data_IF_486227827175
#
_entry.id   IF_486227827175
#
_cell.length_a   1.000
_cell.length_b   1.000
_cell.length_c   1.000
_cell.angle_alpha   90.00
_cell.angle_beta   90.00
_cell.angle_gamma   90.00
#
_symmetry.space_group_name_H-M   'P 1'
#
loop_
_entity.id
_entity.type
_entity.pdbx_description
1 polymer ?
#
# COMPACT_ATOMS: atom_id res chain seq x y z
N UNK A 1 -12.00 34.28 -13.28
CA UNK A 1 -13.51 33.77 -12.78
C UNK A 1 -14.70 33.13 -14.10
N UNK A 2 -15.03 31.69 -14.32
CA UNK A 2 -15.62 31.35 -15.03
C UNK A 2 -16.93 31.72 -15.25
N UNK A 3 -18.12 32.20 -16.18
CA UNK A 3 -19.00 32.27 -16.20
C UNK A 3 -20.04 31.53 -16.58
N UNK A 4 -21.10 30.96 -15.56
CA UNK A 4 -21.50 29.69 -15.59
C UNK A 4 -23.31 29.65 -16.36
N UNK A 5 -23.80 28.94 -17.08
CA UNK A 5 -25.40 29.37 -17.15
C UNK A 5 -26.10 28.73 -16.21
N UNK A 6 -27.09 29.13 -15.28
CA UNK A 6 -27.76 27.99 -15.03
C UNK A 6 -29.35 28.67 -15.28
N UNK A 7 -30.49 27.76 -15.71
CA UNK A 7 -31.34 28.03 -15.79
C UNK A 7 -31.62 29.35 -16.49
N UNK A 8 -30.87 29.63 -17.40
CA UNK A 8 -30.53 30.92 -18.93
C UNK A 8 -30.61 31.99 -18.24
N UNK A 9 -29.67 32.12 -17.02
CA UNK A 9 -29.05 33.28 -17.06
C UNK A 9 -27.43 32.92 -16.28
N UNK A 10 -26.85 33.94 -16.67
CA UNK A 10 -25.24 34.22 -16.48
C UNK A 10 -25.14 34.52 -15.29
N UNK A 11 -24.26 33.45 -14.48
CA UNK A 11 -23.83 33.78 -13.27
C UNK A 11 -22.30 33.73 -13.03
N UNK A 12 -21.63 34.72 -12.20
CA UNK A 12 -20.60 34.72 -11.99
C UNK A 12 -20.45 33.04 -10.71
N UNK A 13 -19.44 31.88 -11.04
CA UNK A 13 -19.21 31.12 -10.52
C UNK A 13 -18.00 31.40 -9.31
N UNK A 14 -18.70 30.37 -8.25
CA UNK A 14 -17.49 30.88 -7.10
C UNK A 14 -17.14 29.11 -6.87
N UNK A 15 -15.67 29.10 -7.30
CA UNK A 15 -15.25 27.89 -7.61
C UNK A 15 -14.73 27.22 -5.78
N UNK A 16 -15.18 27.78 -5.06
CA UNK A 16 -15.46 26.93 -3.22
C UNK A 16 -16.54 25.98 -3.37
N UNK A 17 -15.27 24.57 -3.29
CA UNK A 17 -16.65 23.00 -3.51
C UNK A 17 -17.09 22.93 -2.40
N UNK A 18 -16.71 23.53 -1.42
CA UNK A 18 -17.21 23.10 -0.25
C UNK A 18 -18.80 23.21 0.13
N UNK A 19 -19.24 24.00 -0.87
CA UNK A 19 -21.31 23.76 -0.63
C UNK A 19 -21.22 22.21 -1.61
N UNK A 20 -20.60 21.38 -1.87
CA UNK A 20 -20.63 20.11 -2.55
C UNK A 20 -20.45 19.23 -1.78
N UNK A 21 -19.35 19.51 -0.93
CA UNK A 21 -19.04 18.39 0.53
C UNK A 21 -20.55 17.71 0.90
N UNK A 22 -20.56 16.10 0.70
CA UNK A 22 -21.06 15.85 1.69
C UNK A 22 -21.08 14.66 3.26
N UNK A 23 -21.64 15.16 4.08
CA UNK A 23 -21.35 14.64 4.98
C UNK A 23 -21.48 12.82 5.04
N UNK A 24 -21.08 12.08 4.14
CA UNK A 24 -21.36 10.48 3.78
C UNK A 24 -19.97 10.08 4.01
N UNK A 25 -19.42 9.45 5.22
CA UNK A 25 -18.52 9.12 5.57
C UNK A 25 -18.40 7.95 5.03
N UNK A 26 -17.85 7.47 3.70
CA UNK A 26 -17.61 6.18 3.14
C UNK A 26 -16.45 5.21 4.11
N UNK A 27 -16.57 4.07 4.37
CA UNK A 27 -16.30 3.38 5.00
C UNK A 27 -14.91 3.09 4.55
N UNK A 28 -13.75 2.93 5.29
CA UNK A 28 -12.35 2.71 5.10
C UNK A 28 -12.19 1.43 4.34
N UNK A 29 -13.21 0.56 4.23
CA UNK A 29 -13.18 -1.39 4.09
C UNK A 29 -13.76 -0.82 2.55
N UNK A 30 -14.14 0.35 2.08
CA UNK A 30 -14.66 0.11 0.59
C UNK A 30 -13.60 0.74 -0.06
N UNK A 31 -13.50 -0.59 -1.15
CA UNK A 31 -12.84 -0.60 -2.42
C UNK A 31 -13.26 0.63 -3.65
N UNK A 32 -12.22 1.37 -4.09
CA UNK A 32 -13.09 2.58 -5.09
C UNK A 32 -13.24 1.10 -6.49
N UNK A 33 -13.47 1.88 -7.69
CA UNK A 33 -13.38 1.17 -9.02
C UNK A 33 -12.38 1.64 -9.59
N UNK A 34 -12.46 0.86 -10.88
CA UNK A 34 -11.27 1.39 -11.72
C UNK A 34 -11.01 2.76 -12.23
N UNK A 35 -12.22 3.29 -12.13
CA UNK A 35 -12.39 4.83 -12.42
C UNK A 35 -11.61 5.74 -11.13
N UNK A 36 -11.76 5.21 -9.83
CA UNK A 36 -11.60 5.67 -8.51
C UNK A 36 -12.75 6.06 -8.21
N UNK A 37 -14.13 5.55 -8.69
CA UNK A 37 -15.47 6.15 -7.70
C UNK A 37 -16.01 5.29 -6.80
N UNK A 38 -16.40 5.28 -5.87
CA UNK A 38 -16.75 4.69 -4.76
C UNK A 38 -18.56 4.37 -4.84
N UNK A 39 -18.53 3.16 -5.04
CA UNK A 39 -20.09 2.69 -5.04
C UNK A 39 -20.88 2.46 -3.69
N UNK A 40 -21.77 3.58 -2.95
CA UNK A 40 -22.73 2.97 -1.80
C UNK A 40 -23.91 3.34 -1.64
N UNK A 41 -24.60 2.88 -1.62
CA UNK A 41 -26.26 3.13 -1.13
C UNK A 41 -26.60 3.09 -2.86
N UNK A 42 -26.48 2.53 -4.09
CA UNK A 42 -27.02 3.07 -5.29
C UNK A 42 -26.52 4.57 -5.56
N UNK A 43 -25.65 5.50 -4.95
CA UNK A 43 -25.17 6.35 -5.79
C UNK A 43 -23.44 6.07 -5.57
N UNK A 44 -22.58 7.12 -6.29
CA UNK A 44 -21.14 7.15 -7.01
C UNK A 44 -20.88 8.55 -6.00
N UNK A 45 -19.39 7.99 -5.75
CA UNK A 45 -18.89 8.89 -5.09
C UNK A 45 -17.29 8.84 -4.95
N UNK A 46 -17.01 10.57 -4.98
CA UNK A 46 -15.56 11.17 -5.35
C UNK A 46 -15.12 11.16 -4.07
N UNK A 47 -13.77 10.53 -3.11
CA UNK A 47 -13.04 10.82 -2.30
C UNK A 47 -11.98 11.58 -2.99
N UNK A 48 -11.79 12.91 -1.84
CA UNK A 48 -10.84 13.70 -2.29
C UNK A 48 -10.41 14.93 -1.24
N UNK A 49 -9.05 14.48 -1.60
CA UNK A 49 -8.46 15.36 -0.13
C UNK A 49 -8.92 15.16 1.47
N UNK A 50 -9.53 13.89 1.90
CA UNK A 50 -10.67 13.67 2.94
C UNK A 50 -11.92 14.07 3.43
N UNK A 51 -12.55 14.83 1.72
CA UNK A 51 -13.73 14.81 1.62
C UNK A 51 -14.33 14.27 0.76
N UNK A 52 -15.88 14.38 0.59
CA UNK A 52 -16.49 12.92 -0.13
C UNK A 52 -17.74 14.05 -0.86
N UNK A 53 -17.65 13.51 -2.03
CA UNK A 53 -18.32 14.29 -3.16
C UNK A 53 -19.28 13.26 -4.00
N UNK A 54 -20.82 13.63 -4.02
CA UNK A 54 -21.24 12.46 -4.67
C UNK A 54 -21.71 13.12 -6.42
N UNK A 55 -21.05 11.89 -7.23
CA UNK A 55 -20.96 12.43 -8.89
C UNK A 55 -22.05 12.02 -9.72
N UNK A 56 -22.02 12.22 -10.82
CA UNK A 56 -22.95 11.41 -11.81
C UNK A 56 -23.13 11.84 -13.21
N UNK A 57 -22.86 11.17 -13.89
CA UNK A 57 -23.10 11.43 -15.51
C UNK A 57 -24.00 11.96 -15.77
N UNK A 58 -24.06 13.53 -16.84
CA UNK A 58 -24.68 14.51 -17.50
C UNK A 58 -24.25 14.54 -18.44
N UNK A 59 -25.07 14.30 -19.77
CA UNK A 59 -25.11 14.60 -21.01
C UNK A 59 -23.60 14.14 -21.49
N UNK A 60 -23.00 13.03 -21.01
CA UNK A 60 -21.55 12.33 -21.40
C UNK A 60 -20.75 13.04 -20.29
N UNK A 61 -20.66 13.54 -19.85
CA UNK A 61 -19.57 14.16 -18.52
C UNK A 61 -20.32 14.27 -17.12
N UNK A 62 -18.77 14.21 -16.38
CA UNK A 62 -18.67 13.99 -15.26
C UNK A 62 -18.98 14.85 -14.37
N UNK A 63 -19.96 14.94 -13.41
CA UNK A 63 -20.46 15.97 -12.65
C UNK A 63 -20.16 16.05 -11.23
N UNK A 64 -20.42 17.06 -10.50
CA UNK A 64 -20.86 17.38 -9.05
C UNK A 64 -22.13 17.49 -8.10
N UNK A 65 -22.77 16.17 -7.63
CA UNK A 65 -24.42 16.85 -7.17
C UNK A 65 -24.31 17.70 -6.10
N UNK A 66 -25.28 18.67 -5.89
CA UNK A 66 -25.21 19.47 -4.64
C UNK A 66 -26.42 18.91 -3.66
N UNK A 67 -25.95 18.52 -2.40
CA UNK A 67 -26.23 17.69 -1.37
C UNK A 67 -27.56 18.25 -1.14
N UNK A 68 -28.23 19.32 -1.31
CA UNK A 68 -28.95 19.47 -0.70
C UNK A 68 -30.35 21.07 -1.95
N UNK A 69 -29.77 20.79 -3.22
CA UNK A 69 -30.30 21.70 -4.20
C UNK A 69 -29.97 20.86 -5.34
N UNK A 70 -31.53 20.07 -6.03
CA UNK A 70 -31.29 20.06 -7.23
C UNK A 70 -31.36 20.59 -8.20
N UNK A 71 -31.34 21.82 -8.22
CA UNK A 71 -31.25 23.00 -9.26
C UNK A 71 -29.74 23.42 -9.47
N UNK A 72 -29.13 23.41 -8.49
CA UNK A 72 -27.75 23.80 -8.40
C UNK A 72 -27.34 23.53 -9.63
N UNK A 73 -26.27 24.56 -9.92
CA UNK A 73 -25.36 24.59 -10.38
C UNK A 73 -24.40 22.96 -10.58
N UNK A 74 -23.66 22.44 -11.84
CA UNK A 74 -23.20 20.66 -11.14
C UNK A 74 -21.68 21.23 -11.76
N UNK A 75 -20.70 21.67 -10.88
CA UNK A 75 -19.33 21.75 -11.30
C UNK A 75 -18.84 20.26 -12.08
N UNK A 76 -18.74 20.76 -13.19
CA UNK A 76 -17.93 19.64 -14.30
C UNK A 76 -16.24 19.06 -13.70
N UNK A 77 -16.22 17.53 -13.82
CA UNK A 77 -15.01 16.77 -13.31
C UNK A 77 -14.27 16.55 -14.37
N UNK A 78 -13.14 16.70 -14.58
CA UNK A 78 -12.16 15.77 -15.43
C UNK A 78 -11.73 14.23 -15.17
N UNK A 79 -11.44 13.48 -15.74
CA UNK A 79 -11.00 12.07 -15.48
C UNK A 79 -10.14 11.53 -16.26
N UNK A 80 -8.87 10.72 -16.17
CA UNK A 80 -8.11 9.73 -16.84
C UNK A 80 -8.44 8.74 -17.32
N UNK A 81 -10.01 8.13 -16.77
CA UNK A 81 -10.66 7.26 -16.64
C UNK A 81 -10.01 5.64 -15.59
N UNK A 82 -9.00 6.60 -15.33
CA UNK A 82 -7.97 5.11 -14.20
C UNK A 82 -7.57 5.49 -13.12
N UNK A 83 -8.35 6.27 -12.29
CA UNK A 83 -8.57 6.63 -10.82
C UNK A 83 -8.17 8.44 -10.34
N UNK A 84 -7.42 9.07 -11.81
CA UNK A 84 -6.97 10.18 -11.43
C UNK A 84 -8.87 11.53 -11.86
N UNK A 85 -8.81 12.24 -10.86
CA UNK A 85 -9.87 13.15 -11.09
C UNK A 85 -9.55 14.66 -10.79
N UNK A 86 -9.72 15.07 -11.76
CA UNK A 86 -9.69 16.98 -11.44
C UNK A 86 -10.93 17.78 -11.04
N UNK A 87 -11.09 18.50 -9.98
CA UNK A 87 -12.17 19.14 -9.53
C UNK A 87 -11.93 20.66 -10.91
N UNK A 88 -12.83 21.26 -10.99
CA UNK A 88 -13.31 22.49 -11.66
C UNK A 88 -12.25 23.82 -10.94
N UNK A 89 -11.14 24.36 -11.56
CA UNK A 89 -10.40 25.20 -11.29
C UNK A 89 -8.70 24.61 -10.96
N UNK A 90 -8.57 23.33 -11.02
CA UNK A 90 -7.26 22.92 -10.68
C UNK A 90 -6.47 22.75 -11.64
N UNK A 91 -5.11 23.15 -11.56
CA UNK A 91 -3.80 23.12 -12.45
C UNK A 91 -3.14 22.77 -11.77
N UNK A 92 -2.73 21.45 -12.95
CA UNK A 92 -1.81 20.35 -12.63
C UNK A 92 -0.09 20.68 -12.81
N UNK A 93 -0.22 22.01 -13.41
CA UNK A 93 0.82 22.93 -13.62
C UNK A 93 1.49 23.55 -12.48
N UNK A 94 0.68 23.72 -12.14
CA UNK A 94 0.98 24.40 -10.48
C UNK A 94 1.26 23.62 -9.32
N UNK A 95 1.13 21.89 -9.88
CA UNK A 95 1.37 21.07 -8.54
C UNK A 95 2.67 20.69 -8.15
N UNK A 96 3.13 20.76 -7.11
CA UNK A 96 4.44 20.18 -6.57
C UNK A 96 4.73 18.98 -5.44
N UNK A 97 5.63 18.61 -5.92
CA UNK A 97 5.84 17.45 -4.99
C UNK A 97 5.18 15.78 -5.29
N UNK A 98 5.86 14.65 -5.54
CA UNK A 98 5.75 13.51 -6.09
C UNK A 98 4.37 13.23 -5.42
N UNK A 99 4.76 13.66 -3.88
CA UNK A 99 3.27 12.63 -3.26
C UNK A 99 1.94 13.37 -3.42
N UNK A 100 2.12 14.46 -3.55
CA UNK A 100 0.87 15.25 -4.39
C UNK A 100 0.41 14.54 -5.90
N UNK A 101 1.08 14.58 -6.77
CA UNK A 101 1.46 13.97 -8.02
C UNK A 101 0.70 12.83 -8.03
N UNK A 102 1.27 11.58 -7.19
CA UNK A 102 1.04 10.23 -7.46
C UNK A 102 0.01 10.25 -6.51
N UNK A 103 -1.13 10.58 -5.80
CA UNK A 103 -2.03 10.57 -4.92
C UNK A 103 -3.36 10.97 -6.02
N UNK A 104 -2.75 12.16 -6.62
CA UNK A 104 -3.57 12.85 -8.02
C UNK A 104 -3.95 11.76 -8.87
N UNK A 105 -2.98 10.96 -9.33
CA UNK A 105 -3.31 9.74 -9.97
C UNK A 105 -4.15 8.65 -9.64
N UNK A 106 -4.73 8.37 -8.86
CA UNK A 106 -5.90 7.98 -7.85
C UNK A 106 -5.10 6.71 -6.58
N UNK A 107 -6.22 5.99 -6.20
CA UNK A 107 -6.41 5.09 -5.23
C UNK A 107 -4.89 4.25 -4.76
N UNK A 108 -4.49 4.19 -6.02
CA UNK A 108 -3.10 3.41 -6.04
C UNK A 108 -2.18 3.54 -5.25
N UNK A 109 -2.30 4.99 -4.52
CA UNK A 109 -1.54 5.96 -3.67
C UNK A 109 -1.90 5.87 -2.40
N UNK A 110 -3.12 5.18 -2.15
CA UNK A 110 -4.33 5.37 -1.02
C UNK A 110 -3.35 4.68 0.01
N UNK A 111 -2.83 5.27 1.36
CA UNK A 111 -2.09 4.46 2.20
C UNK A 111 -0.91 4.53 2.06
N UNK A 112 0.36 5.28 1.36
CA UNK A 112 1.33 5.46 1.20
C UNK A 112 1.67 6.58 1.63
N UNK A 113 2.74 7.19 2.46
CA UNK A 113 3.46 8.09 3.14
C UNK A 113 4.18 8.76 2.10
N UNK A 114 4.52 9.96 2.44
CA UNK A 114 5.28 10.74 1.70
C UNK A 114 6.76 10.28 1.16
N UNK A 115 7.46 10.07 1.97
CA UNK A 115 8.41 9.74 1.86
C UNK A 115 8.95 8.19 0.98
N UNK A 116 7.70 7.18 0.80
CA UNK A 116 7.09 6.07 0.37
C UNK A 116 6.88 6.07 -1.02
N UNK A 117 5.84 7.20 -1.39
CA UNK A 117 6.02 7.68 -2.90
C UNK A 117 7.52 8.25 -3.23
N UNK A 118 8.36 9.05 -2.56
CA UNK A 118 9.54 9.42 -3.07
C UNK A 118 10.26 8.33 -3.24
N UNK A 119 10.54 7.50 -2.54
CA UNK A 119 11.29 6.47 -2.79
C UNK A 119 10.43 5.52 -3.71
N UNK A 120 9.27 5.50 -4.09
CA UNK A 120 8.47 4.51 -4.96
C UNK A 120 8.63 5.23 -6.76
N UNK A 121 8.87 6.84 -6.54
CA UNK A 121 9.35 7.34 -7.97
C UNK A 121 10.93 7.24 -7.89
N UNK A 122 11.66 7.04 -6.80
CA UNK A 122 13.05 6.74 -7.17
C UNK A 122 13.15 5.22 -7.99
N UNK A 123 12.18 4.42 -7.45
CA UNK A 123 12.47 3.10 -8.06
C UNK A 123 12.11 2.99 -9.39
N UNK A 124 10.97 4.05 -9.83
CA UNK A 124 10.46 3.94 -10.96
C UNK A 124 11.06 4.82 -12.10
N UNK A 125 12.36 5.32 -11.64
CA UNK A 125 12.74 5.81 -12.53
C UNK A 125 11.74 7.31 -12.87
N UNK A 126 10.68 7.78 -12.25
CA UNK A 126 10.05 8.93 -12.21
C UNK A 126 10.32 9.85 -11.96
N UNK A 127 10.02 10.98 -12.18
CA UNK A 127 10.76 12.68 -11.82
C UNK A 127 9.18 13.07 -11.84
N UNK A 128 9.08 14.02 -10.64
CA UNK A 128 8.17 15.01 -10.46
C UNK A 128 7.33 16.17 -12.07
N UNK A 129 8.69 15.93 -12.75
CA UNK A 129 8.48 16.54 -13.78
C UNK A 129 7.85 15.61 -15.04
N UNK A 130 7.95 14.39 -15.43
CA UNK A 130 6.97 13.56 -15.65
C UNK A 130 5.43 13.03 -15.42
N UNK A 131 5.66 12.99 -14.15
CA UNK A 131 4.59 12.54 -12.99
C UNK A 131 3.33 13.95 -13.41
N UNK A 132 3.94 15.19 -13.34
CA UNK A 132 3.26 16.47 -13.84
C UNK A 132 2.84 16.69 -15.45
N UNK A 133 3.40 16.17 -16.37
CA UNK A 133 3.41 15.46 -17.72
C UNK A 133 2.29 14.78 -17.77
N UNK A 134 1.84 13.67 -17.07
CA UNK A 134 0.94 12.63 -16.92
C UNK A 134 -0.22 13.29 -16.73
N UNK A 135 -0.73 14.25 -15.35
CA UNK A 135 -1.74 14.81 -15.57
C UNK A 135 -1.76 16.13 -16.32
N UNK A 136 -0.66 16.98 -16.72
CA UNK A 136 -1.29 17.70 -18.66
C UNK A 136 -1.84 17.23 -19.22
N UNK A 137 -1.35 16.01 -19.72
CA UNK A 137 -2.10 15.28 -20.59
C UNK A 137 -3.09 14.28 -20.59
N UNK A 138 -3.52 13.88 -19.30
CA UNK A 138 -4.70 13.57 -18.50
C UNK A 138 -4.29 11.92 -18.90
N UNK A 139 -3.49 11.61 -18.78
CA UNK A 139 -2.86 10.25 -18.92
C UNK A 139 -2.86 9.50 -17.75
N UNK A 140 -3.11 8.09 -17.76
CA UNK A 140 -2.89 6.71 -16.45
C UNK A 140 -1.51 6.99 -16.16
N UNK A 141 -1.01 5.69 -15.66
CA UNK A 141 0.46 5.47 -15.48
C UNK A 141 0.91 4.40 -16.40
N UNK A 142 1.75 4.62 -16.99
CA UNK A 142 2.53 3.91 -18.23
C UNK A 142 2.71 2.34 -17.89
N UNK A 143 2.42 1.58 -18.39
CA UNK A 143 2.02 -0.09 -18.15
C UNK A 143 0.99 -0.59 -17.67
N UNK A 144 -0.08 0.19 -17.32
CA UNK A 144 -1.29 -0.05 -17.08
C UNK A 144 -2.56 -0.02 -18.04
N UNK A 145 -1.91 0.37 -19.36
CA UNK A 145 -2.55 0.92 -20.39
C UNK A 145 -3.09 -0.19 -21.61
N UNK A 146 -2.74 -1.31 -21.33
CA UNK A 146 -2.76 -2.48 -22.19
C UNK A 146 -4.46 -3.47 -21.24
N UNK A 147 -4.56 -3.60 -20.52
CA UNK A 147 -6.00 -4.00 -20.06
C UNK A 147 -7.06 -3.43 -20.14
N UNK A 148 -7.74 -3.65 -21.27
CA UNK A 148 -8.89 -3.68 -21.84
C UNK A 148 -10.18 -3.98 -20.87
N UNK A 149 -11.47 -2.82 -20.84
CA UNK A 149 -12.56 -3.33 -20.93
C UNK A 149 -13.22 -3.80 -19.04
N UNK A 150 -13.50 -3.19 -18.38
CA UNK A 150 -14.49 -2.76 -17.54
C UNK A 150 -14.94 -4.24 -16.44
N UNK A 151 -14.55 -5.91 -16.68
CA UNK A 151 -14.28 -6.33 -15.94
C UNK A 151 -13.22 -7.07 -15.52
N UNK A 152 -12.16 -7.18 -15.90
CA UNK A 152 -10.98 -7.49 -16.01
C UNK A 152 -10.27 -6.42 -14.59
N UNK A 153 -10.90 -5.35 -14.61
CA UNK A 153 -10.25 -3.99 -13.79
C UNK A 153 -10.98 -4.58 -12.61
N UNK A 154 -11.82 -4.89 -12.07
CA UNK A 154 -12.77 -5.10 -10.82
C UNK A 154 -12.08 -5.89 -10.63
N UNK A 155 -11.57 -7.34 -11.27
CA UNK A 155 -10.85 -8.37 -10.54
C UNK A 155 -9.00 -8.35 -10.17
N UNK A 156 -8.90 -7.21 -10.83
CA UNK A 156 -7.35 -6.76 -10.66
C UNK A 156 -7.26 -5.99 -9.18
N UNK A 157 -8.46 -4.96 -9.41
CA UNK A 157 -9.16 -4.30 -7.90
C UNK A 157 -9.14 -5.41 -6.82
N UNK A 158 -9.73 -6.37 -7.35
CA UNK A 158 -9.46 -7.18 -5.91
C UNK A 158 -8.41 -8.16 -5.92
N UNK A 159 -7.55 -8.30 -6.58
CA UNK A 159 -6.52 -9.08 -6.69
C UNK A 159 -4.98 -8.21 -6.84
N UNK A 160 -5.43 -6.84 -6.34
CA UNK A 160 -4.33 -5.45 -5.82
C UNK A 160 -3.48 -6.00 -5.05
N UNK A 161 -4.07 -6.04 -4.20
CA UNK A 161 -3.48 -6.70 -2.72
C UNK A 161 -2.14 -7.60 -3.42
N UNK A 162 -2.43 -8.82 -4.33
CA UNK A 162 -1.30 -9.58 -4.68
C UNK A 162 -0.22 -9.24 -5.55
N UNK A 163 -0.93 -8.20 -6.85
CA UNK A 163 -0.85 -7.45 -7.64
C UNK A 163 0.32 -6.86 -7.52
N UNK A 164 0.13 -5.57 -6.39
CA UNK A 164 1.15 -4.71 -5.84
C UNK A 164 2.61 -5.27 -5.49
N UNK A 165 2.53 -6.76 -4.68
CA UNK A 165 3.79 -7.51 -4.16
C UNK A 165 4.07 -8.39 -5.59
N UNK A 166 3.59 -8.64 -6.46
CA UNK A 166 3.94 -8.78 -8.00
C UNK A 166 4.83 -7.73 -8.20
N UNK A 167 4.14 -6.70 -8.77
CA UNK A 167 4.11 -5.59 -9.48
C UNK A 167 5.61 -4.62 -8.81
N UNK A 168 5.86 -4.48 -7.66
CA UNK A 168 6.85 -4.17 -6.79
C UNK A 168 8.34 -5.27 -7.00
N UNK A 169 7.40 -6.64 -6.94
CA UNK A 169 8.88 -7.44 -7.10
C UNK A 169 9.31 -7.37 -8.60
N UNK A 170 8.12 -7.25 -9.69
CA UNK A 170 8.69 -6.74 -11.05
C UNK A 170 8.92 -5.77 -10.89
N UNK A 171 9.14 -4.81 -10.64
CA UNK A 171 9.97 -3.36 -11.16
C UNK A 171 11.32 -3.11 -10.32
N UNK A 172 11.48 -3.85 -8.95
CA UNK A 172 12.75 -4.29 -8.50
C UNK A 172 13.39 -5.40 -9.95
N UNK A 173 12.70 -6.00 -10.22
CA UNK A 173 13.59 -6.96 -11.24
C UNK A 173 13.54 -6.11 -12.73
N UNK A 174 12.80 -5.21 -13.43
CA UNK A 174 12.96 -4.60 -14.29
C UNK A 174 13.46 -3.07 -14.36
N UNK A 175 14.22 -2.99 -13.00
CA UNK A 175 14.97 -1.82 -12.94
C UNK A 175 16.40 -2.29 -13.45
N UNK A 176 16.37 -2.04 -15.14
CA UNK A 176 17.71 -1.89 -16.36
C UNK A 176 18.63 -3.31 -16.34
N UNK A 177 18.78 -3.85 -17.29
CA UNK A 177 19.47 -4.50 -17.83
C UNK A 177 21.00 -3.72 -17.86
N UNK A 178 22.35 -4.92 -17.06
CA UNK A 178 23.23 -5.32 -17.25
C UNK A 178 23.73 -6.58 -16.40
N UNK A 179 24.46 -7.54 -16.69
CA UNK A 179 25.16 -8.26 -16.20
C UNK A 179 26.15 -8.14 -15.41
N UNK A 180 25.45 -7.24 -14.05
CA UNK A 180 27.07 -6.80 -13.54
C UNK A 180 27.32 -8.22 -13.02
N UNK A 181 28.43 -8.63 -13.02
CA UNK A 181 29.04 -9.76 -11.60
C UNK A 181 29.48 -9.52 -10.76
N UNK A 182 29.49 -7.73 -9.92
CA UNK A 182 29.68 -7.68 -8.82
C UNK A 182 28.46 -7.17 -8.29
N UNK A 183 27.23 -7.11 -8.82
CA UNK A 183 25.86 -6.74 -8.06
C UNK A 183 25.40 -8.34 -7.84
N UNK A 184 25.74 -9.18 -8.72
CA UNK A 184 25.47 -10.73 -7.95
C UNK A 184 26.57 -11.43 -6.99
N UNK A 185 27.67 -10.92 -7.37
CA UNK A 185 28.41 -10.98 -5.89
C UNK A 185 27.58 -10.57 -4.65
N UNK A 186 27.46 -9.24 -4.60
CA UNK A 186 26.69 -8.92 -3.89
C UNK A 186 25.49 -9.57 -2.79
N UNK A 187 24.52 -9.85 -4.53
CA UNK A 187 23.64 -10.55 -4.01
C UNK A 187 23.95 -11.86 -3.38
N UNK A 188 24.66 -12.57 -3.63
CA UNK A 188 24.77 -13.75 -3.44
C UNK A 188 25.78 -13.79 -1.90
N UNK A 189 26.61 -13.07 -1.38
CA UNK A 189 26.74 -12.96 -0.22
C UNK A 189 26.00 -12.22 1.27
N UNK A 190 24.75 -11.31 0.27
CA UNK A 190 23.96 -10.63 1.46
C UNK A 190 22.79 -10.76 0.51
N UNK A 191 22.27 -12.31 0.81
CA UNK A 191 20.68 -12.61 0.22
C UNK A 191 19.40 -11.56 1.15
N UNK A 192 18.56 -11.17 0.39
CA UNK A 192 17.52 -10.09 0.94
C UNK A 192 18.04 -8.70 0.43
N UNK A 193 19.27 -8.47 -0.30
CA UNK A 193 19.54 -7.20 -0.63
C UNK A 193 19.28 -6.71 -1.77
N UNK A 194 17.99 -6.11 -2.30
CA UNK A 194 17.54 -5.11 -3.58
C UNK A 194 18.92 -5.13 -4.56
N UNK A 195 18.15 -5.45 -5.94
CA UNK A 195 19.32 -4.95 -6.84
C UNK A 195 19.81 -3.63 -7.06
N UNK A 196 18.91 -2.93 -6.66
CA UNK A 196 19.69 -1.43 -6.80
C UNK A 196 20.60 -0.79 -5.65
N UNK A 197 20.08 -1.77 -4.55
CA UNK A 197 21.08 -1.25 -3.54
C UNK A 197 22.42 -1.78 -3.64
N UNK A 198 22.34 -3.20 -4.55
CA UNK A 198 23.88 -3.56 -4.92
C UNK A 198 24.36 -2.91 -6.01
N UNK A 199 23.91 -2.38 -6.93
CA UNK A 199 24.30 -1.23 -8.18
C UNK A 199 24.78 -0.17 -7.55
N UNK A 200 23.92 0.84 -6.57
CA UNK A 200 24.43 1.77 -5.47
C UNK A 200 26.01 0.77 -4.79
N UNK A 201 26.35 0.19 -4.91
CA UNK A 201 27.06 -0.36 -4.00
C UNK A 201 28.59 -0.66 -4.62
N UNK A 202 28.07 -1.35 -5.59
CA UNK A 202 29.00 -1.42 -6.43
C UNK A 202 29.96 -0.41 -7.38
N UNK A 203 28.50 0.69 -7.35
CA UNK A 203 29.18 2.20 -7.93
C UNK A 203 30.09 3.38 -6.83
N UNK A 204 29.39 2.64 -5.56
CA UNK A 204 30.35 3.47 -4.74
C UNK A 204 31.62 2.66 -4.27
N UNK A 205 31.81 1.49 -4.65
CA UNK A 205 32.91 1.03 -4.22
C UNK A 205 34.28 1.66 -5.28
N UNK A 206 35.39 1.85 -4.72
CA UNK A 206 36.51 2.67 -5.50
C UNK A 206 37.27 1.45 -6.47
N UNK A 207 37.98 1.81 -7.23
CA UNK A 207 38.58 1.25 -8.37
C UNK A 207 40.03 -0.10 -7.72
N UNK A 208 40.27 0.13 -6.39
CA UNK A 208 40.96 -0.85 -5.78
C UNK A 208 39.84 -1.95 -5.53
N UNK A 209 38.89 -1.76 -5.08
CA UNK A 209 37.95 -2.60 -4.34
C UNK A 209 37.13 -2.85 -5.17
N UNK A 210 36.74 -2.48 -6.36
CA UNK A 210 36.74 -3.26 -7.96
C UNK A 210 37.68 -4.39 -8.60
N UNK A 211 38.17 -3.78 -8.79
CA UNK A 211 39.40 -4.84 -9.54
C UNK A 211 39.78 -5.84 -8.35
N UNK A 212 39.60 -5.79 -7.08
CA UNK A 212 39.46 -7.37 -6.48
C UNK A 212 38.11 -7.56 -6.55
N UNK A 213 37.21 -7.05 -6.32
CA UNK A 213 35.87 -8.10 -6.66
C UNK A 213 35.76 -8.77 -8.18
N UNK A 214 36.35 -8.02 -9.16
CA UNK A 214 36.61 -9.32 -10.33
C UNK A 214 37.56 -9.99 -9.99
N UNK A 215 38.44 -9.89 -9.51
CA UNK A 215 39.81 -10.91 -9.89
C UNK A 215 39.45 -11.89 -8.63
N UNK A 216 38.87 -11.33 -7.28
CA UNK A 216 39.01 -12.72 -6.28
C UNK A 216 37.63 -13.49 -6.23
N UNK A 217 36.64 -13.22 -7.08
CA UNK A 217 34.95 -12.91 -6.39
C UNK A 217 35.12 -12.83 -5.08
N UNK A 218 35.80 -12.23 -4.12
CA UNK A 218 35.37 -11.30 -2.79
C UNK A 218 34.68 -10.15 -2.46
N UNK A 219 34.11 -9.99 -1.35
CA UNK A 219 33.59 -8.72 -1.05
C UNK A 219 34.61 -8.13 -0.21
N UNK A 220 35.23 -6.88 -0.62
CA UNK A 220 36.12 -5.74 0.58
C UNK A 220 35.23 -5.74 1.54
N UNK A 221 36.02 -6.30 2.97
CA UNK A 221 35.41 -5.91 4.27
C UNK A 221 34.41 -4.14 4.38
N UNK A 222 35.31 -2.75 3.84
CA UNK A 222 34.50 -1.87 3.79
C UNK A 222 33.29 -1.88 3.05
N UNK A 223 33.40 -2.41 1.68
CA UNK A 223 32.05 -2.50 0.95
C UNK A 223 31.23 -3.41 1.82
N UNK A 224 31.69 -4.61 2.22
CA UNK A 224 30.76 -5.56 3.48
C UNK A 224 29.68 -5.34 4.09
N UNK A 225 30.53 -4.24 4.76
CA UNK A 225 30.01 -3.20 6.44
C UNK A 225 28.91 -2.48 5.26
N UNK A 226 29.37 -2.01 4.50
CA UNK A 226 28.15 -0.91 3.93
C UNK A 226 27.33 -1.66 3.36
N UNK A 227 27.45 -2.52 2.65
CA UNK A 227 26.12 -4.02 2.67
C UNK A 227 25.33 -4.47 3.32
N UNK A 228 25.72 -4.68 4.36
CA UNK A 228 24.65 -4.87 6.06
C UNK A 228 24.66 -4.10 6.45
N UNK A 229 24.80 -2.75 6.50
CA UNK A 229 24.52 -1.17 7.15
C UNK A 229 23.24 -0.96 6.01
N UNK A 230 23.09 -1.09 4.54
CA UNK A 230 22.24 -0.86 3.86
C UNK A 230 21.57 -2.02 3.84
N UNK A 231 21.12 -3.19 3.88
CA UNK A 231 20.41 -4.21 3.78
C UNK A 231 19.58 -4.44 4.99
N UNK A 232 20.17 -3.80 6.68
CA UNK A 232 19.81 -3.65 7.79
C UNK A 232 18.81 -2.36 7.93
N UNK A 233 18.61 -1.08 6.88
CA UNK A 233 18.03 -0.23 6.80
C UNK A 233 16.65 -0.60 5.99
N UNK A 234 17.18 -1.34 5.03
CA UNK A 234 15.92 -1.78 3.92
C UNK A 234 15.05 -2.38 4.50
N UNK A 235 15.84 -3.95 5.25
CA UNK A 235 15.43 -4.54 5.77
C UNK A 235 14.27 -3.84 7.42
N UNK A 236 14.63 -2.95 7.93
CA UNK A 236 13.86 -2.31 8.81
C UNK A 236 12.82 -1.26 8.25
N UNK A 237 13.36 -0.35 7.05
CA UNK A 237 12.24 0.48 6.11
C UNK A 237 10.68 -0.69 5.61
N UNK A 238 11.24 -2.23 5.32
CA UNK A 238 10.30 -3.24 4.80
C UNK A 238 9.53 -3.20 6.01
N UNK A 239 10.15 -3.57 7.42
CA UNK A 239 9.42 -4.21 8.36
C UNK A 239 8.57 -3.20 8.49
N UNK A 240 9.13 -1.63 9.10
CA UNK A 240 7.89 -0.40 9.07
C UNK A 240 6.56 -0.32 7.95
N UNK A 241 7.44 -0.88 7.10
CA UNK A 241 6.18 -0.63 5.44
C UNK A 241 5.40 -1.76 5.53
N UNK A 242 5.39 -2.75 6.42
CA UNK A 242 4.14 -3.92 6.26
C UNK A 242 3.81 -3.80 8.16
N UNK A 243 3.71 -2.71 8.78
CA UNK A 243 3.18 -2.70 9.79
C UNK A 243 2.43 -1.31 9.19
N UNK A 244 3.08 -0.04 8.22
CA UNK A 244 2.13 1.03 8.14
C UNK A 244 1.12 0.48 6.85
N UNK A 245 1.74 -0.25 6.03
CA UNK A 245 0.49 -0.19 4.80
C UNK A 245 0.02 -1.78 5.08
N UNK A 246 -1.41 -1.35 4.30
CA UNK A 246 -2.48 -2.62 4.44
C UNK A 246 -1.70 -3.87 3.04
N UNK A 247 -1.35 -5.08 3.79
CA UNK A 247 -1.05 -6.61 2.49
C UNK A 247 0.32 -5.98 2.04
N UNK A 248 1.04 -5.19 2.62
CA UNK A 248 2.60 -5.25 2.12
C UNK A 248 3.56 -5.87 3.64
N UNK A 249 3.14 -7.43 3.88
CA UNK A 249 3.84 -8.16 4.55
C UNK A 249 4.57 -9.05 3.79
N UNK A 250 6.09 -8.61 4.52
CA UNK A 250 7.23 -9.11 4.47
C UNK A 250 7.93 -10.10 5.37
N UNK A 251 8.52 -10.78 5.63
CA UNK A 251 9.00 -12.18 6.30
C UNK A 251 9.49 -10.78 8.12
N UNK A 252 10.40 -9.78 7.08
CA UNK A 252 11.05 -8.71 8.46
C UNK A 252 9.41 -8.17 9.54
N UNK A 253 8.35 -7.92 8.87
CA UNK A 253 7.34 -6.88 9.07
C UNK A 253 6.34 -7.81 9.89
N UNK A 254 6.75 -9.01 9.68
CA UNK A 254 5.75 -10.30 10.46
C UNK A 254 6.45 -10.24 11.93
N UNK A 255 8.04 -10.50 11.49
CA UNK A 255 9.14 -10.41 12.85
C UNK A 255 9.30 -9.64 13.83
N UNK A 256 9.10 -8.24 12.72
CA UNK A 256 8.33 -7.12 13.40
C UNK A 256 7.44 -7.09 14.62
N UNK A 257 6.13 -7.37 14.14
CA UNK A 257 4.85 -7.16 14.76
C UNK A 257 5.07 -8.48 15.99
N UNK A 258 5.74 -9.82 15.90
CA UNK A 258 5.80 -10.49 16.75
C UNK A 258 6.28 -10.13 17.79
N UNK A 259 7.41 -9.37 17.51
CA UNK A 259 8.71 -8.73 17.93
C UNK A 259 7.62 -7.70 19.35
N UNK A 260 6.99 -7.25 18.81
CA UNK A 260 6.14 -6.01 19.59
C UNK A 260 4.88 -6.55 20.42
N UNK A 261 4.49 -7.52 19.53
CA UNK A 261 3.17 -7.74 20.43
C UNK A 261 3.49 -8.12 21.97
N UNK A 262 4.93 -9.25 21.48
CA UNK A 262 5.75 -9.62 22.53
C UNK A 262 5.70 -8.45 24.33
N UNK A 263 6.00 -7.56 23.33
CA UNK A 263 6.02 -6.23 24.49
C UNK A 263 4.78 -5.23 25.17
N UNK A 264 3.88 -6.03 24.43
CA UNK A 264 2.53 -5.13 24.27
C UNK A 264 1.71 -5.55 25.64
N UNK A 265 1.55 -4.54 26.30
CA UNK A 265 0.33 -4.64 27.64
C UNK A 265 -0.76 -5.16 27.32
N UNK A 266 -0.93 -6.23 28.48
CA UNK A 266 -2.62 -7.02 28.11
C UNK A 266 -2.33 -8.27 26.96
N UNK A 267 -1.44 -8.33 26.42
CA UNK A 267 -1.00 -9.15 25.65
C UNK A 267 -1.39 -10.48 26.01
N UNK A 268 -1.87 -11.63 25.09
CA UNK A 268 -2.11 -12.70 25.91
C UNK A 268 -1.30 -13.97 26.43
N UNK A 269 -1.12 -13.91 27.68
CA UNK A 269 0.32 -14.84 28.01
C UNK A 269 0.02 -16.20 27.77
N UNK A 270 -0.72 -16.60 26.97
CA UNK A 270 -1.25 -18.15 26.56
C UNK A 270 -1.30 -18.51 25.20
N UNK A 271 -1.16 -17.46 24.52
CA UNK A 271 -1.21 -16.96 22.97
C UNK A 271 0.68 -17.35 22.30
N UNK A 272 0.30 -18.16 21.78
CA UNK A 272 1.94 -18.61 20.50
C UNK A 272 1.61 -18.18 19.45
N UNK A 273 2.15 -17.98 18.52
CA UNK A 273 1.66 -17.17 17.00
C UNK A 273 3.15 -17.79 16.05
N UNK A 274 2.68 -18.54 15.46
CA UNK A 274 3.95 -19.40 14.60
C UNK A 274 3.64 -18.73 12.67
N UNK A 275 4.62 -17.89 12.50
CA UNK A 275 4.39 -17.90 10.74
C UNK A 275 5.28 -19.10 10.00
N UNK A 276 4.35 -19.97 9.32
CA UNK A 276 4.66 -20.91 8.30
C UNK A 276 4.86 -20.49 7.25
N UNK A 277 5.61 -21.08 6.19
CA UNK A 277 6.04 -20.93 4.56
C UNK A 277 5.42 -22.09 4.02
N UNK A 278 3.82 -21.65 3.28
CA UNK A 278 3.65 -22.27 2.15
C UNK A 278 2.32 -23.00 2.72
N UNK A 279 1.97 -23.78 3.97
CA UNK A 279 1.29 -24.39 4.33
C UNK A 279 1.75 -24.34 6.21
N UNK A 280 0.61 -25.07 6.49
CA UNK A 280 0.49 -25.61 8.22
C UNK A 280 1.56 -26.65 8.44
N UNK A 281 2.09 -27.20 7.80
CA UNK A 281 2.77 -28.03 8.56
C UNK A 281 4.35 -27.89 7.75
N UNK A 282 4.93 -26.54 7.09
CA UNK A 282 5.71 -25.90 6.24
C UNK A 282 6.88 -25.27 6.94
N UNK A 283 7.78 -24.94 6.52
CA UNK A 283 8.91 -24.95 7.60
C UNK A 283 8.61 -23.30 8.48
N UNK A 284 9.05 -23.02 9.45
CA UNK A 284 8.54 -22.24 10.41
C UNK A 284 9.64 -20.80 10.16
N UNK A 285 8.95 -19.89 9.34
CA UNK A 285 9.76 -18.40 9.44
C UNK A 285 10.02 -18.00 10.74
N UNK A 286 8.75 -17.55 11.68
CA UNK A 286 9.26 -16.91 12.83
C UNK A 286 8.00 -17.31 13.49
N UNK A 287 8.43 -16.82 15.14
CA UNK A 287 8.03 -17.70 16.12
C UNK A 287 7.67 -16.50 17.32
N UNK A 288 6.02 -16.38 17.67
CA UNK A 288 5.92 -15.24 18.81
C UNK A 288 5.61 -16.37 20.24
N UNK A 289 6.40 -16.97 21.17
CA UNK A 289 6.40 -17.55 21.93
C UNK A 289 5.83 -17.04 23.32
N UNK A 290 5.21 -17.73 23.90
CA UNK A 290 4.47 -17.01 25.08
C UNK A 290 5.10 -17.51 26.58
N UNK A 291 5.52 -16.89 27.83
CA UNK A 291 5.81 -17.33 28.80
C UNK A 291 4.60 -18.37 29.58
N UNK A 292 4.07 -18.60 29.71
CA UNK A 292 3.01 -18.89 30.20
C UNK A 292 3.26 -21.08 29.97
N UNK A 293 2.68 -22.13 31.12
CA UNK A 293 2.67 -23.01 30.79
C UNK A 293 1.28 -23.42 29.87
N UNK A 294 0.59 -22.34 29.84
CA UNK A 294 -0.87 -23.22 29.23
C UNK A 294 -0.90 -22.23 27.23
N UNK A 295 -0.64 -23.19 26.65
CA UNK A 295 -0.11 -22.65 25.20
C UNK A 295 -1.18 -22.80 24.62
N UNK A 296 -1.85 -22.30 24.15
CA UNK A 296 -2.38 -22.14 22.40
C UNK A 296 -1.65 -21.82 21.76
N UNK A 297 -1.27 -22.48 20.25
CA UNK A 297 -0.84 -21.92 19.26
C UNK A 297 -1.80 -22.00 18.20
N UNK A 298 -1.32 -20.80 17.17
CA UNK A 298 -1.76 -20.86 16.09
C UNK A 298 -0.78 -20.53 14.89
N UNK A 299 -1.10 -20.68 13.89
CA UNK A 299 0.04 -21.36 12.96
C UNK A 299 -0.76 -20.22 11.61
N UNK A 300 -0.04 -19.59 11.38
CA UNK A 300 -0.34 -17.83 10.61
C UNK A 300 0.69 -18.96 9.10
N UNK A 301 -0.49 -19.16 8.04
CA UNK A 301 0.65 -19.65 6.64
C UNK A 301 -0.05 -18.54 5.73
N UNK A 302 1.14 -17.82 5.21
CA UNK A 302 1.00 -16.57 4.02
C UNK A 302 0.75 -17.30 2.51
N UNK A 303 0.15 -17.49 1.75
CA UNK A 303 0.13 -17.27 0.53
C UNK A 303 -0.99 -16.61 -0.32
N UNK A 304 -0.08 -15.71 -1.56
CA UNK A 304 -0.38 -15.06 -2.54
C UNK A 304 -0.59 -13.76 -1.98
N UNK A 305 0.10 -13.53 -0.85
CA UNK A 305 -0.37 -12.05 -0.08
C UNK A 305 -1.51 -12.04 1.13
N UNK A 306 -2.08 -13.27 1.30
CA UNK A 306 -3.31 -13.19 2.08
C UNK A 306 -2.84 -14.37 2.94
N UNK A 307 -3.11 -14.20 4.34
CA UNK A 307 -3.01 -15.09 5.15
C UNK A 307 -4.32 -15.54 5.85
N UNK A 308 -3.99 -17.16 6.18
CA UNK A 308 -4.81 -18.37 6.57
C UNK A 308 -4.27 -18.59 8.21
N UNK A 309 -5.21 -19.30 9.37
CA UNK A 309 -5.13 -19.38 10.35
C UNK A 309 -5.63 -20.92 10.71
N UNK A 310 -4.17 -21.62 11.03
CA UNK A 310 -4.02 -22.91 11.45
C UNK A 310 -4.39 -23.04 13.11
N UNK A 311 -4.39 -24.45 13.55
CA UNK A 311 -4.39 -24.76 14.53
C UNK A 311 -3.28 -25.77 14.79
N UNK A 312 -2.90 -26.38 16.35
CA UNK A 312 -1.29 -27.29 15.66
C UNK A 312 -1.51 -28.36 15.13
N UNK A 313 -3.21 -29.15 15.08
CA UNK A 313 -3.25 -30.22 14.46
C UNK A 313 -3.41 -29.87 13.21
N UNK A 314 -3.28 -28.89 12.56
CA UNK A 314 -3.20 -28.79 11.08
C UNK A 314 -4.73 -28.15 10.07
N UNK A 315 -5.86 -28.15 11.67
CA UNK A 315 -7.01 -27.81 11.24
C UNK A 315 -7.13 -26.19 10.88
N UNK A 316 -7.81 -25.87 9.67
CA UNK A 316 -8.08 -24.21 9.49
C UNK A 316 -8.90 -23.60 10.50
N UNK A 317 -8.98 -22.71 10.95
CA UNK A 317 -10.19 -21.83 12.47
C UNK A 317 -11.39 -21.69 10.97
N UNK A 318 -12.43 -22.16 10.97
CA UNK A 318 -14.07 -21.76 10.59
C UNK A 318 -13.88 -20.15 10.44
N UNK A 319 -13.38 -19.44 11.81
CA UNK A 319 -13.31 -17.97 11.54
C UNK A 319 -12.89 -17.35 10.45
N UNK A 320 -13.82 -16.63 9.58
CA UNK A 320 -14.19 -16.18 8.71
C UNK A 320 -12.64 -14.62 8.47
N UNK A 321 -11.76 -14.39 8.48
CA UNK A 321 -10.69 -13.17 8.30
C UNK A 321 -11.20 -12.51 7.36
N UNK A 322 -11.41 -11.27 7.88
CA UNK A 322 -12.25 -10.24 7.36
C UNK A 322 -11.03 -9.47 5.96
N UNK A 323 -11.87 -9.41 4.99
CA UNK A 323 -10.88 -8.53 3.81
C UNK A 323 -10.32 -7.61 5.01
N UNK A 324 -8.89 -7.31 4.34
CA UNK A 324 -7.87 -7.76 3.19
C UNK A 324 -7.35 -8.95 3.16
N UNK A 325 -7.48 -9.81 4.71
CA UNK A 325 -7.23 -11.02 4.90
C UNK A 325 -5.62 -10.94 4.76
N UNK A 326 -5.36 -9.44 5.75
CA UNK A 326 -3.79 -9.06 5.73
C UNK A 326 -3.10 -9.62 7.23
N UNK A 327 -2.19 -9.65 7.77
CA UNK A 327 -1.54 -10.24 8.91
C UNK A 327 -2.28 -9.64 10.08
N UNK A 328 -2.70 -8.57 10.04
CA UNK A 328 -3.37 -8.00 11.57
C UNK A 328 -4.60 -8.87 11.57
N UNK A 329 -5.29 -8.77 10.37
CA UNK A 329 -6.63 -9.82 10.63
C UNK A 329 -6.68 -10.56 11.17
N UNK A 330 -5.33 -11.78 10.77
CA UNK A 330 -5.24 -12.97 10.80
C UNK A 330 -4.91 -13.14 12.34
N UNK A 331 -3.89 -12.18 12.95
CA UNK A 331 -3.67 -12.29 14.16
C UNK A 331 -4.67 -11.97 15.03
N UNK A 332 -5.62 -11.24 14.55
CA UNK A 332 -6.88 -10.23 15.35
C UNK A 332 -7.61 -11.63 15.51
N UNK A 333 -8.18 -12.35 14.34
CA UNK A 333 -9.27 -13.94 14.91
C UNK A 333 -8.03 -14.71 15.65
N UNK A 334 -7.13 -14.86 16.05
CA UNK A 334 -6.46 -15.79 16.70
C UNK A 334 -6.50 -15.32 18.25
N UNK A 335 -7.17 -14.19 18.40
CA UNK A 335 -7.84 -13.57 19.98
C UNK A 335 -9.19 -13.96 19.94
N UNK A 336 -9.44 -14.71 21.44
CA UNK A 336 -10.57 -14.27 21.94
C UNK A 336 -11.67 -13.53 21.80
N UNK A 337 -12.51 -13.31 22.38
CA UNK A 337 -13.47 -12.22 22.45
C UNK A 337 -13.06 -11.45 24.18
N UNK A 338 -12.71 -12.53 25.02
CA UNK A 338 -12.03 -11.58 26.25
C UNK A 338 -10.90 -11.29 26.70
N UNK A 339 -9.86 -11.66 25.28
CA UNK A 339 -8.35 -11.16 24.94
C UNK A 339 -8.44 -9.64 24.28
N UNK A 340 -9.09 -9.70 23.39
CA UNK A 340 -9.45 -8.63 22.94
C UNK A 340 -10.00 -7.27 23.46
N UNK A 341 -10.98 -7.58 24.56
CA UNK A 341 -11.58 -6.49 25.24
C UNK A 341 -10.68 -6.26 26.71
N UNK A 342 -9.61 -7.00 26.41
CA UNK A 342 -8.92 -6.86 27.61
C UNK A 342 -7.60 -5.56 27.12
N UNK A 343 -7.40 -6.12 25.77
CA UNK A 343 -6.41 -4.83 24.97
C UNK A 343 -7.16 -3.49 24.34
N UNK A 344 -8.39 -3.53 25.27
CA UNK A 344 -9.13 -2.18 24.77
C UNK A 344 -10.05 -2.34 23.16
N UNK A 345 -9.75 -3.35 22.31
CA UNK A 345 -9.95 -3.89 20.84
C UNK A 345 -11.43 -4.32 21.01
N UNK A 346 -12.37 -3.82 19.75
CA UNK A 346 -13.66 -4.21 19.51
C UNK A 346 -13.70 -5.02 18.33
N UNK A 347 -14.62 -5.81 18.35
CA UNK A 347 -14.44 -6.78 17.13
C UNK A 347 -14.37 -6.12 15.38
N UNK A 348 -14.93 -5.40 15.41
CA UNK A 348 -15.26 -4.63 13.97
C UNK A 348 -13.64 -4.09 13.22
N UNK A 349 -13.10 -3.36 14.33
CA UNK A 349 -11.83 -2.74 14.41
C UNK A 349 -10.66 -3.12 14.82
N UNK A 350 -10.68 -4.08 15.75
CA UNK A 350 -9.32 -5.18 16.26
C UNK A 350 -7.92 -5.00 15.38
N UNK A 351 -7.98 -5.18 13.96
CA UNK A 351 -7.08 -5.09 13.25
C UNK A 351 -6.13 -3.85 13.14
N UNK A 352 -7.62 -3.11 12.45
CA UNK A 352 -6.76 -1.27 12.48
C UNK A 352 -6.07 -1.10 14.10
N UNK A 353 -7.00 -1.36 14.82
CA UNK A 353 -6.77 -0.66 16.24
C UNK A 353 -5.35 -1.59 16.95
N UNK A 354 -5.19 -2.56 16.39
CA UNK A 354 -3.58 -3.74 16.40
C UNK A 354 -2.75 -2.71 15.59
N UNK A 355 -3.05 -2.43 14.18
CA UNK A 355 -1.87 -1.80 13.41
C UNK A 355 -1.19 -0.36 14.18
N UNK A 356 -2.46 0.10 14.97
CA UNK A 356 -2.37 1.74 14.75
C UNK A 356 -1.47 1.60 16.46
N UNK A 357 -1.87 0.58 17.55
CA UNK A 357 -0.90 0.20 18.47
C UNK A 357 0.49 -0.47 18.28
N UNK A 358 0.71 -0.91 17.57
CA UNK A 358 2.08 -1.64 17.16
C UNK A 358 3.25 -0.16 16.59
N UNK A 359 2.34 0.36 15.28
CA UNK A 359 3.02 1.44 14.83
C UNK A 359 3.36 2.84 15.61
N UNK A 360 2.32 3.24 16.59
CA UNK A 360 2.53 3.68 18.04
C UNK A 360 3.96 3.32 18.72
N UNK A 361 4.51 1.80 18.46
CA UNK A 361 5.41 1.30 19.55
C UNK A 361 6.92 1.11 18.98
N UNK A 362 6.63 1.24 17.31
CA UNK A 362 7.59 1.23 16.59
C UNK A 362 8.96 1.93 16.38
#
# INVERSE_FOLDING_TARGET
MPIVRITDQYRLWNEDLASYRHAHPLPETLVPRSDGLYEDAGALWLRHEGQTYQVQQRDGRWVMVHPQRAEAYSPGLETNGEGAWRLPGEHALQWAGNALLVRRLGPLAEGLSDAQIDQVMVIAGMDEARLRGLHVENRGMPGVEDAGQDSELDHIWEQMPRLRFELFEHLEAATLTAADSRVSLLQRDFPGLARRYALALAEQADATQRQMMDQTRRIPLAVAEQARHTLREARLSRALEGLCLQNVHSDDSVGLAFGLLRRMPAWPDGLNLELREGSSSGRVIERQLSLSDTRQTRVLVRRDGQFSVYDTEGYELDDEIPAPQGMFEAIACCLTREQRRALGWTRHDSAAQMRQALAARA
#
